data_IF_726511434877
#
_entry.id   IF_726511434877
#
_cell.length_a   1.000
_cell.length_b   1.000
_cell.length_c   1.000
_cell.angle_alpha   90.00
_cell.angle_beta   90.00
_cell.angle_gamma   90.00
#
_symmetry.space_group_name_H-M   'P 1'
#
loop_
_entity.id
_entity.type
_entity.pdbx_description
1 polymer ?
#
# COMPACT_ATOMS: atom_id res chain seq x y z
N UNK A 1 -0.36 -2.79 -33.78
CA UNK A 1 0.44 -3.75 -33.31
C UNK A 1 -0.69 -4.72 -32.29
N UNK A 2 0.62 -6.04 -33.19
CA UNK A 2 0.18 -7.57 -32.63
C UNK A 2 0.45 -7.60 -31.10
N UNK A 3 -0.52 -8.21 -30.02
CA UNK A 3 -0.35 -8.33 -28.83
C UNK A 3 0.63 -9.32 -28.34
N UNK A 4 0.73 -11.23 -29.39
CA UNK A 4 1.89 -11.58 -28.98
C UNK A 4 3.28 -11.12 -29.89
N UNK A 5 3.16 -10.75 -30.92
CA UNK A 5 4.44 -9.72 -30.97
C UNK A 5 5.22 -9.19 -29.79
N UNK A 6 3.92 -7.55 -29.38
CA UNK A 6 5.05 -7.20 -27.85
C UNK A 6 5.19 -8.39 -27.13
N UNK A 7 4.66 -9.47 -26.35
CA UNK A 7 4.68 -10.24 -25.88
C UNK A 7 6.41 -11.05 -25.81
N UNK A 8 6.37 -11.30 -26.62
CA UNK A 8 7.35 -11.99 -27.80
C UNK A 8 8.94 -11.28 -27.11
N UNK A 9 8.42 -9.93 -28.07
CA UNK A 9 9.38 -8.81 -27.51
C UNK A 9 9.71 -8.82 -26.22
N UNK A 10 8.98 -8.52 -24.89
CA UNK A 10 8.70 -7.93 -24.10
C UNK A 10 9.93 -9.00 -23.19
N UNK A 11 8.93 -10.32 -23.65
CA UNK A 11 10.25 -11.61 -22.37
C UNK A 11 11.69 -11.84 -22.84
N UNK A 12 12.15 -10.94 -23.92
CA UNK A 12 13.57 -10.53 -24.45
C UNK A 12 14.34 -9.64 -23.30
N UNK A 13 13.68 -8.76 -22.68
CA UNK A 13 13.91 -7.53 -22.56
C UNK A 13 13.27 -7.31 -21.14
N UNK A 14 12.56 -8.15 -20.32
CA UNK A 14 11.67 -8.05 -19.29
C UNK A 14 11.61 -9.64 -18.97
N UNK A 15 12.15 -9.32 -17.32
CA UNK A 15 11.77 -10.46 -16.79
C UNK A 15 10.35 -10.53 -16.47
N UNK A 16 9.77 -12.08 -17.24
CA UNK A 16 8.59 -12.56 -17.39
C UNK A 16 7.77 -11.19 -18.24
N UNK A 17 8.12 -10.61 -19.43
CA UNK A 17 7.86 -9.79 -20.24
C UNK A 17 7.19 -8.52 -20.04
N UNK A 18 7.33 -8.43 -18.55
CA UNK A 18 6.00 -7.14 -17.61
C UNK A 18 7.25 -6.33 -16.73
N UNK A 19 6.81 -4.86 -16.32
CA UNK A 19 7.17 -4.39 -15.32
C UNK A 19 6.66 -4.44 -14.13
N UNK A 20 6.02 -5.25 -14.24
CA UNK A 20 5.04 -5.82 -12.67
C UNK A 20 4.88 -6.84 -12.74
N UNK A 21 4.98 -8.17 -11.65
CA UNK A 21 4.34 -9.56 -12.09
C UNK A 21 2.91 -9.79 -11.88
N UNK A 22 1.92 -8.37 -11.36
CA UNK A 22 -0.01 -8.36 -11.40
C UNK A 22 0.09 -8.01 -12.52
N UNK A 23 1.06 -7.89 -14.00
CA UNK A 23 0.90 -7.47 -15.06
C UNK A 23 0.83 -8.59 -16.15
N UNK A 24 0.88 -9.52 -15.96
CA UNK A 24 1.25 -10.99 -16.11
C UNK A 24 -0.02 -11.57 -15.97
N UNK A 25 -1.26 -11.50 -16.86
CA UNK A 25 -2.35 -11.98 -16.92
C UNK A 25 -2.68 -13.60 -16.85
N UNK A 26 -2.30 -14.49 -16.33
CA UNK A 26 -2.77 -16.31 -16.87
C UNK A 26 -3.55 -16.63 -17.42
N UNK A 27 -4.57 -15.91 -17.43
CA UNK A 27 -5.84 -16.37 -18.72
C UNK A 27 -6.02 -15.68 -19.79
N UNK A 28 -5.37 -14.82 -20.00
CA UNK A 28 -4.96 -14.37 -21.82
C UNK A 28 -3.28 -14.85 -21.83
N UNK A 29 -2.21 -15.54 -21.10
CA UNK A 29 -1.05 -15.81 -21.24
C UNK A 29 -0.14 -15.06 -21.94
N UNK A 30 -0.49 -13.70 -21.68
CA UNK A 30 0.37 -12.26 -21.61
C UNK A 30 -0.09 -11.07 -20.92
N UNK A 31 0.40 -9.81 -20.57
CA UNK A 31 0.08 -8.78 -20.37
C UNK A 31 -1.11 -8.12 -21.13
N UNK A 32 -2.18 -6.80 -20.67
CA UNK A 32 -2.77 -6.43 -21.63
C UNK A 32 -2.01 -5.34 -22.06
N UNK A 33 -1.75 -5.15 -23.01
CA UNK A 33 -1.16 -3.82 -23.67
C UNK A 33 -1.70 -2.66 -24.30
N UNK A 34 -2.14 -1.81 -23.27
CA UNK A 34 -2.46 -0.59 -23.79
C UNK A 34 -2.07 0.52 -25.06
N UNK A 35 -2.97 1.06 -25.46
CA UNK A 35 -2.78 2.23 -26.61
C UNK A 35 -2.77 3.91 -26.15
N UNK A 36 -4.20 3.92 -25.42
CA UNK A 36 -5.02 4.48 -24.47
C UNK A 36 -5.83 4.01 -23.57
N UNK A 37 -6.15 5.35 -22.88
CA UNK A 37 -6.95 5.32 -21.58
C UNK A 37 -8.04 6.35 -21.31
N UNK A 38 -9.35 6.15 -21.40
CA UNK A 38 -10.26 7.66 -21.56
C UNK A 38 -11.18 7.37 -20.51
N UNK A 39 -11.61 8.06 -19.71
CA UNK A 39 -13.05 8.06 -19.02
C UNK A 39 -12.89 6.62 -17.77
N UNK A 40 -13.57 5.78 -18.30
CA UNK A 40 -13.69 4.25 -17.44
C UNK A 40 -13.25 3.80 -18.72
N UNK A 41 -12.64 3.93 -19.85
CA UNK A 41 -12.02 2.70 -20.41
C UNK A 41 -10.51 2.34 -20.43
N UNK A 42 -10.13 1.26 -20.96
CA UNK A 42 -8.87 1.01 -21.29
C UNK A 42 -9.19 0.97 -22.94
N UNK A 43 -8.34 1.01 -23.94
CA UNK A 43 -8.38 0.68 -24.96
C UNK A 43 -6.89 -0.06 -25.32
N UNK A 44 -6.37 -1.38 -25.85
CA UNK A 44 -5.90 -1.85 -26.23
C UNK A 44 -5.32 -1.27 -28.05
N UNK A 45 -4.01 -2.09 -27.84
CA UNK A 45 -3.02 -1.61 -29.43
C UNK A 45 -3.81 -2.44 -30.34
N UNK A 46 -4.72 -3.21 -30.50
CA UNK A 46 -5.79 -3.31 -31.42
C UNK A 46 -6.90 -2.76 -31.60
N UNK A 47 -7.44 -1.88 -30.78
CA UNK A 47 -8.21 -0.95 -30.45
C UNK A 47 -9.32 -1.38 -29.82
N UNK A 48 -9.71 -2.18 -29.21
CA UNK A 48 -10.45 -3.28 -28.35
C UNK A 48 -10.96 -2.32 -27.29
N UNK A 49 -12.02 -2.04 -27.24
CA UNK A 49 -12.31 -1.31 -25.86
C UNK A 49 -12.77 -2.14 -24.69
N UNK A 50 -12.23 -1.84 -22.86
CA UNK A 50 -12.80 -2.42 -21.92
C UNK A 50 -12.81 -1.41 -21.06
N UNK A 51 -14.44 -2.07 -20.14
CA UNK A 51 -14.64 -1.34 -19.24
C UNK A 51 -13.65 -1.51 -18.53
N UNK A 52 -13.09 -0.35 -17.34
CA UNK A 52 -12.05 -0.58 -16.76
C UNK A 52 -12.78 -0.50 -14.86
N UNK A 53 -12.38 -1.57 -14.58
CA UNK A 53 -12.90 -2.44 -13.49
C UNK A 53 -11.59 -2.78 -12.44
N UNK A 54 -10.20 -2.41 -12.51
CA UNK A 54 -9.27 -1.77 -11.75
C UNK A 54 -9.11 -0.71 -11.45
N UNK A 55 -9.40 0.68 -12.25
CA UNK A 55 -8.76 1.53 -12.27
C UNK A 55 -7.02 2.07 -11.66
N UNK A 56 -6.48 1.76 -12.17
CA UNK A 56 -5.05 1.78 -11.88
C UNK A 56 -4.80 0.95 -10.24
N UNK A 57 -5.36 -0.15 -9.85
CA UNK A 57 -5.57 -0.30 -8.62
C UNK A 57 -6.29 0.54 -7.30
N UNK A 58 -7.10 1.34 -8.20
CA UNK A 58 -7.94 2.66 -7.24
C UNK A 58 -7.03 4.21 -7.65
N UNK A 59 -5.98 4.13 -8.52
CA UNK A 59 -5.12 5.06 -8.68
C UNK A 59 -5.70 6.28 -9.30
N UNK A 60 -7.06 5.75 -10.37
CA UNK A 60 -7.61 6.35 -11.48
C UNK A 60 -9.20 6.48 -10.65
N UNK A 61 -8.93 7.00 -9.56
CA UNK A 61 -10.38 6.81 -8.93
C UNK A 61 -11.46 8.25 -9.60
N UNK A 62 -10.85 9.36 -10.13
CA UNK A 62 -11.61 9.97 -11.43
C UNK A 62 -11.62 10.21 -12.53
N UNK A 63 -11.25 8.17 -13.03
CA UNK A 63 -11.46 7.79 -14.07
C UNK A 63 -10.17 8.71 -15.02
N UNK A 64 -9.65 7.84 -16.37
CA UNK A 64 -8.57 8.09 -17.07
C UNK A 64 -8.96 9.36 -18.01
N UNK A 65 -7.46 10.43 -17.97
CA UNK A 65 -7.33 11.44 -18.79
C UNK A 65 -8.40 12.80 -18.26
N UNK A 66 -8.87 12.64 -17.00
CA UNK A 66 -9.48 13.38 -16.57
C UNK A 66 -8.86 15.16 -16.86
N UNK A 67 -9.90 15.78 -17.05
CA UNK A 67 -9.72 17.05 -18.09
C UNK A 67 -8.69 18.33 -16.99
N UNK A 68 -9.26 18.32 -15.81
CA UNK A 68 -8.53 18.86 -14.97
C UNK A 68 -6.91 18.53 -14.15
N UNK A 69 -7.19 17.33 -14.46
CA UNK A 69 -5.70 16.49 -14.03
C UNK A 69 -4.87 17.38 -15.31
N UNK A 70 -5.39 16.57 -16.49
CA UNK A 70 -4.66 16.55 -17.64
C UNK A 70 -3.94 18.57 -17.78
N UNK A 71 -4.98 19.36 -17.94
CA UNK A 71 -4.70 20.53 -17.37
C UNK A 71 -3.49 21.06 -16.55
N UNK A 72 -3.68 20.38 -15.68
CA UNK A 72 -2.48 20.67 -14.08
C UNK A 72 -0.91 20.16 -14.77
N UNK A 73 -1.41 18.78 -15.05
CA UNK A 73 0.15 18.49 -15.52
C UNK A 73 0.51 19.36 -16.82
N UNK A 74 0.07 19.51 -18.10
CA UNK A 74 0.28 20.42 -18.70
C UNK A 74 0.96 21.91 -18.22
N UNK A 75 0.03 22.57 -17.20
CA UNK A 75 0.84 22.83 -16.73
C UNK A 75 2.23 23.29 -15.75
N UNK A 76 2.56 21.99 -14.74
CA UNK A 76 3.32 21.92 -14.23
C UNK A 76 4.77 21.66 -15.26
N UNK A 77 4.51 20.92 -16.21
CA UNK A 77 5.23 20.94 -17.64
C UNK A 77 6.20 21.72 -18.67
N UNK A 78 5.64 22.61 -17.76
CA UNK A 78 6.01 24.17 -18.67
C UNK A 78 6.33 25.07 -17.22
N UNK A 79 6.56 24.43 -15.96
CA UNK A 79 7.29 25.08 -15.38
C UNK A 79 8.85 24.72 -15.42
N UNK A 80 8.82 22.98 -15.27
CA UNK A 80 9.92 22.03 -16.04
C UNK A 80 9.25 21.29 -14.02
N UNK A 81 10.11 19.85 -14.75
CA UNK A 81 9.72 19.18 -13.76
C UNK A 81 11.20 18.01 -13.38
N UNK A 82 11.42 17.59 -11.99
CA UNK A 82 12.61 16.62 -11.35
C UNK A 82 13.14 18.04 -10.84
N UNK A 83 13.38 19.37 -10.46
CA UNK A 83 14.17 20.25 -10.02
C UNK A 83 15.36 20.21 -9.13
N UNK A 84 14.94 18.67 -8.21
CA UNK A 84 15.06 18.51 -6.91
C UNK A 84 15.49 19.69 -5.85
N UNK A 85 14.88 20.65 -6.10
CA UNK A 85 14.43 21.44 -5.25
C UNK A 85 12.63 21.48 -4.87
N UNK A 86 12.09 22.28 -3.62
CA UNK A 86 11.43 22.91 -3.45
C UNK A 86 10.41 23.79 -4.08
N UNK A 87 9.15 23.85 -4.16
CA UNK A 87 8.22 24.36 -5.02
C UNK A 87 7.28 25.04 -4.11
N UNK A 88 6.42 25.87 -4.26
CA UNK A 88 5.22 26.19 -3.33
C UNK A 88 3.91 25.56 -3.60
N UNK A 89 3.48 24.84 -4.99
CA UNK A 89 3.00 23.65 -4.97
C UNK A 89 3.07 22.39 -3.62
N UNK A 90 4.20 22.49 -3.48
CA UNK A 90 4.55 21.32 -2.16
C UNK A 90 3.60 21.52 -0.77
N UNK A 91 3.94 22.88 -0.58
CA UNK A 91 3.33 23.10 0.85
C UNK A 91 1.67 22.92 0.61
N UNK A 92 1.06 24.18 -0.80
CA UNK A 92 0.15 23.61 -0.49
C UNK A 92 -0.39 22.56 -0.81
N UNK A 93 -0.52 21.34 -1.30
CA UNK A 93 -0.40 19.95 -1.25
C UNK A 93 -0.45 19.72 0.46
N UNK A 94 0.24 19.65 1.12
CA UNK A 94 0.77 19.12 2.23
C UNK A 94 -0.17 19.87 3.00
N UNK A 95 -0.65 21.17 3.33
CA UNK A 95 -2.15 21.96 4.04
C UNK A 95 -3.08 20.86 3.81
N UNK A 96 -2.96 21.21 2.61
CA UNK A 96 -4.59 19.91 2.41
C UNK A 96 -4.29 18.75 2.61
N UNK A 97 -3.70 17.77 2.46
CA UNK A 97 -3.44 17.10 3.10
C UNK A 97 -3.52 16.65 4.65
N UNK A 98 -2.87 17.65 5.13
CA UNK A 98 -2.72 17.58 7.23
C UNK A 98 -4.36 17.95 6.89
N UNK A 99 -4.74 19.36 6.43
CA UNK A 99 -6.41 19.01 6.74
C UNK A 99 -7.60 18.11 6.78
N UNK A 100 -7.46 17.08 5.78
CA UNK A 100 -8.25 16.28 5.43
C UNK A 100 -8.16 15.21 5.93
N UNK A 101 -6.72 14.61 6.57
CA UNK A 101 -6.31 13.18 6.71
C UNK A 101 -6.18 13.18 8.69
N UNK A 102 -7.10 12.69 9.06
CA UNK A 102 -7.46 13.23 10.73
C UNK A 102 -5.75 12.79 11.28
N UNK A 103 -5.24 11.95 11.64
CA UNK A 103 -3.54 11.69 11.99
C UNK A 103 -2.83 12.93 11.85
N UNK A 104 -2.99 13.71 10.73
CA UNK A 104 -1.53 14.06 9.91
C UNK A 104 -1.34 15.60 10.50
N UNK A 105 -1.27 15.72 11.25
CA UNK A 105 -0.28 16.72 11.62
C UNK A 105 0.77 17.46 10.22
N UNK A 106 1.94 16.51 10.23
CA UNK A 106 2.93 17.03 9.50
C UNK A 106 2.80 15.45 8.62
N UNK A 107 3.63 16.14 7.30
CA UNK A 107 3.52 15.12 5.87
C UNK A 107 5.00 14.97 5.33
N UNK A 108 5.04 13.85 4.76
CA UNK A 108 6.91 13.69 3.82
C UNK A 108 6.47 12.73 2.44
N UNK A 109 7.17 14.08 1.39
CA UNK A 109 6.21 12.84 0.28
C UNK A 109 7.67 11.80 -0.31
N UNK A 110 6.90 10.89 -0.36
CA UNK A 110 7.98 9.66 -1.38
C UNK A 110 7.18 9.48 -2.93
N UNK A 111 8.06 8.60 -3.26
CA UNK A 111 7.52 8.04 -5.00
C UNK A 111 6.83 6.90 -4.92
N UNK A 112 6.26 6.49 -4.32
CA UNK A 112 5.56 5.43 -3.95
C UNK A 112 4.87 4.84 -2.38
N UNK A 113 4.35 4.09 -2.60
CA UNK A 113 3.64 3.18 -1.46
C UNK A 113 5.18 2.41 -0.79
N UNK A 114 5.30 1.51 -1.44
CA UNK A 114 6.74 0.89 -0.71
C UNK A 114 7.62 1.63 0.02
N UNK A 115 7.88 2.86 -0.66
CA UNK A 115 8.95 3.81 0.25
C UNK A 115 8.50 4.59 1.42
N UNK A 116 7.19 4.61 1.19
CA UNK A 116 6.46 5.50 2.24
C UNK A 116 6.47 4.51 3.71
N UNK A 117 6.07 3.68 2.99
CA UNK A 117 5.99 2.35 4.29
C UNK A 117 7.41 1.79 5.02
N UNK A 118 8.53 1.78 3.88
CA UNK A 118 9.65 1.65 4.49
C UNK A 118 10.26 2.70 5.61
N UNK A 119 10.34 3.88 5.07
CA UNK A 119 10.50 4.82 5.93
C UNK A 119 9.63 4.96 7.10
N UNK A 120 8.28 5.37 6.74
CA UNK A 120 7.22 5.29 8.23
C UNK A 120 7.77 3.66 9.47
N UNK A 121 8.39 2.69 8.72
CA UNK A 121 8.62 1.86 9.67
C UNK A 121 10.13 2.31 10.58
N UNK A 122 10.84 2.83 9.92
CA UNK A 122 12.39 3.30 10.28
C UNK A 122 11.80 4.53 11.16
N UNK A 123 10.80 5.10 11.41
CA UNK A 123 10.38 6.47 11.82
C UNK A 123 9.66 5.59 12.97
N UNK A 124 8.95 5.00 13.29
CA UNK A 124 8.76 4.03 13.99
C UNK A 124 9.65 3.66 15.55
N UNK A 125 10.24 2.88 14.19
CA UNK A 125 11.42 2.06 15.30
C UNK A 125 12.40 3.26 16.09
N UNK A 126 13.05 4.84 15.19
CA UNK A 126 13.32 5.23 15.57
C UNK A 126 12.74 6.33 16.68
N UNK A 127 11.46 6.49 16.66
CA UNK A 127 10.85 7.13 17.47
C UNK A 127 10.57 5.89 19.19
N UNK A 128 10.42 4.63 19.25
CA UNK A 128 10.42 4.03 20.21
C UNK A 128 10.89 3.36 20.61
N UNK A 129 12.63 2.96 20.00
CA UNK A 129 13.61 2.34 19.93
C UNK A 129 13.36 1.11 20.03
N UNK A 130 12.79 0.43 19.08
CA UNK A 130 12.63 -0.89 19.38
C UNK A 130 12.70 -1.93 18.01
N UNK A 131 13.16 -2.94 17.81
CA UNK A 131 13.48 -3.88 16.26
C UNK A 131 11.97 -4.03 15.29
N UNK A 132 10.97 -4.74 16.29
CA UNK A 132 10.05 -5.80 15.89
C UNK A 132 8.83 -4.64 15.33
N UNK A 133 8.46 -5.54 14.32
CA UNK A 133 7.01 -4.68 13.70
C UNK A 133 6.10 -6.18 14.20
N UNK A 134 4.48 -5.79 14.16
CA UNK A 134 3.78 -6.40 14.15
C UNK A 134 2.83 -6.17 12.55
N UNK A 135 2.66 -7.17 11.72
CA UNK A 135 2.05 -6.97 10.62
C UNK A 135 0.36 -7.94 10.34
N UNK A 136 -0.14 -8.27 9.18
CA UNK A 136 -1.37 -9.35 9.22
C UNK A 136 -0.61 -9.93 7.91
N UNK A 137 -1.52 -10.90 8.14
CA UNK A 137 -1.75 -12.10 6.79
C UNK A 137 -2.25 -11.66 5.77
N UNK A 138 -2.47 -11.58 4.47
CA UNK A 138 -3.10 -11.26 3.38
C UNK A 138 -2.89 -9.38 3.63
N UNK A 139 -2.02 -8.83 4.06
CA UNK A 139 -2.11 -7.45 3.73
C UNK A 139 -0.79 -6.96 2.62
N UNK A 140 -0.78 -6.20 2.07
CA UNK A 140 0.44 -5.90 1.16
C UNK A 140 1.08 -4.18 1.72
N UNK A 141 2.58 -4.73 1.87
CA UNK A 141 3.10 -2.94 2.12
C UNK A 141 4.25 -2.53 1.76
N UNK A 142 4.07 -2.96 0.61
CA UNK A 142 5.54 -2.96 -0.78
C UNK A 142 6.19 -4.27 -0.19
N UNK A 143 7.43 -3.45 -1.28
CA UNK A 143 8.33 -5.03 -1.99
C UNK A 143 9.67 -4.89 -0.94
N UNK A 144 9.51 -4.33 -0.13
CA UNK A 144 10.63 -4.04 1.03
C UNK A 144 10.40 -4.61 1.98
N UNK A 145 12.25 -5.60 2.64
CA UNK A 145 12.20 -6.52 3.16
C UNK A 145 12.16 -5.89 5.04
N UNK A 146 11.08 -4.88 5.23
CA UNK A 146 10.87 -4.94 6.37
C UNK A 146 9.15 -5.06 6.11
N UNK A 147 8.51 -5.60 5.23
CA UNK A 147 7.23 -6.25 5.19
C UNK A 147 7.07 -7.31 4.49
N UNK A 148 8.12 -7.63 3.53
CA UNK A 148 8.32 -8.84 2.75
C UNK A 148 7.52 -10.04 3.13
N UNK A 149 7.26 -10.36 4.36
CA UNK A 149 7.13 -11.31 5.19
C UNK A 149 5.75 -11.47 5.68
N UNK A 150 5.41 -13.05 5.78
CA UNK A 150 4.59 -13.19 6.30
C UNK A 150 2.99 -13.05 5.68
N UNK A 151 3.19 -11.80 4.49
CA UNK A 151 2.02 -11.51 4.08
C UNK A 151 1.52 -12.57 3.38
N UNK A 152 2.31 -13.01 2.52
CA UNK A 152 1.23 -14.53 1.42
C UNK A 152 2.10 -15.50 1.67
N UNK A 153 1.69 -15.93 2.70
CA UNK A 153 2.40 -17.71 3.14
C UNK A 153 1.77 -18.91 2.89
N UNK A 154 1.79 -19.83 2.19
CA UNK A 154 1.07 -21.16 1.83
C UNK A 154 0.03 -20.86 2.63
N UNK A 155 -0.95 -21.65 1.24
CA UNK A 155 -2.47 -21.96 2.23
C UNK A 155 -2.43 -22.81 3.47
N UNK A 156 -1.05 -23.51 3.76
CA UNK A 156 -0.85 -24.45 5.43
C UNK A 156 -0.80 -23.31 6.38
N UNK A 157 -0.11 -22.16 6.20
CA UNK A 157 -0.09 -21.21 7.32
C UNK A 157 -0.78 -19.91 7.21
N UNK A 158 -1.66 -19.56 6.96
CA UNK A 158 -2.21 -18.32 6.50
C UNK A 158 -3.21 -18.33 7.93
N UNK A 159 -3.72 -19.67 8.63
CA UNK A 159 -4.96 -19.44 10.03
C UNK A 159 -3.24 -19.40 11.48
N UNK A 160 -1.96 -18.65 10.69
CA UNK A 160 -1.48 -18.89 12.40
C UNK A 160 -0.05 -18.13 11.94
N UNK A 161 0.94 -17.54 13.01
CA UNK A 161 1.94 -17.06 12.68
C UNK A 161 2.79 -17.32 11.51
N UNK A 162 3.32 -16.30 10.82
CA UNK A 162 4.23 -17.21 9.92
C UNK A 162 5.17 -16.12 9.69
N UNK A 163 6.42 -16.71 9.30
CA UNK A 163 7.98 -16.03 9.16
C UNK A 163 7.92 -16.39 7.77
N UNK A 164 7.00 -16.89 6.92
CA UNK A 164 7.10 -17.07 5.65
C UNK A 164 8.36 -15.81 4.66
N UNK A 165 9.24 -16.06 3.80
CA UNK A 165 10.09 -15.08 3.21
C UNK A 165 9.07 -14.96 1.84
N UNK A 166 8.40 -14.29 1.18
CA UNK A 166 8.11 -13.89 0.01
C UNK A 166 8.59 -13.50 -0.84
N UNK A 167 9.88 -13.65 -0.57
CA UNK A 167 10.82 -13.72 -1.52
C UNK A 167 12.08 -14.13 -1.03
N UNK A 168 13.16 -15.12 -1.99
CA UNK A 168 14.07 -15.86 -1.97
C UNK A 168 15.26 -15.27 -1.62
N UNK A 169 15.46 -14.21 -2.01
CA UNK A 169 16.32 -12.75 -1.83
C UNK A 169 16.19 -12.18 -0.56
N UNK A 170 15.42 -12.52 0.25
CA UNK A 170 15.30 -11.47 1.46
C UNK A 170 15.97 -12.61 2.75
N UNK A 171 17.04 -12.09 3.21
CA UNK A 171 17.76 -12.71 4.35
C UNK A 171 16.92 -13.47 5.25
N UNK A 172 17.28 -15.11 5.24
CA UNK A 172 16.20 -15.00 6.94
C UNK A 172 16.15 -15.01 7.69
N UNK A 173 17.58 -13.59 8.95
CA UNK A 173 17.59 -13.52 9.75
C UNK A 173 16.88 -11.74 9.81
N UNK A 174 16.24 -11.90 8.61
CA UNK A 174 15.00 -10.28 8.53
C UNK A 174 14.07 -10.80 9.09
N UNK A 175 13.39 -11.86 9.26
CA UNK A 175 12.30 -12.67 9.67
C UNK A 175 12.27 -12.81 11.09
N UNK A 176 13.27 -12.47 11.55
CA UNK A 176 12.67 -11.76 13.56
C UNK A 176 12.36 -10.87 13.73
N UNK A 177 12.41 -9.84 12.67
CA UNK A 177 12.46 -8.41 13.04
C UNK A 177 10.32 -8.31 12.52
N UNK A 178 9.79 -9.60 12.02
CA UNK A 178 8.26 -9.49 12.17
C UNK A 178 7.46 -10.39 12.54
N UNK A 179 6.52 -10.17 13.38
CA UNK A 179 5.47 -10.98 13.38
C UNK A 179 4.27 -10.65 12.53
N UNK A 180 4.15 -11.59 12.16
CA UNK A 180 3.08 -11.83 11.46
C UNK A 180 1.50 -12.26 11.77
N UNK A 181 0.54 -12.18 12.07
CA UNK A 181 -0.89 -12.56 12.87
C UNK A 181 -2.17 -12.45 11.51
N UNK A 182 -2.88 -14.02 11.87
CA UNK A 182 -4.03 -13.44 11.21
C UNK A 182 -4.89 -12.11 11.65
N UNK A 183 -5.30 -11.71 10.09
CA UNK A 183 -6.08 -10.62 10.54
C UNK A 183 -7.61 -10.75 11.14
N UNK A 184 -8.04 -9.75 11.61
CA UNK A 184 -9.15 -9.80 12.73
C UNK A 184 -9.44 -10.88 13.71
N UNK A 185 -7.60 -11.14 14.41
CA UNK A 185 -8.11 -12.28 15.24
C UNK A 185 -7.35 -10.90 16.84
N UNK A 186 -8.27 -10.48 17.32
CA UNK A 186 -7.73 -9.22 17.93
C UNK A 186 -6.62 -10.16 19.61
N UNK A 187 -7.50 -10.93 19.74
CA UNK A 187 -7.12 -12.07 21.15
C UNK A 187 -5.28 -12.45 20.98
N UNK A 188 -4.82 -12.99 19.32
CA UNK A 188 -3.88 -13.04 19.39
C UNK A 188 -2.80 -12.07 19.26
N UNK A 189 -3.47 -11.00 18.85
CA UNK A 189 -2.57 -9.59 18.91
C UNK A 189 -2.65 -9.14 20.58
N UNK A 190 -3.46 -8.97 21.39
CA UNK A 190 -3.51 -9.00 22.71
C UNK A 190 -2.42 -9.85 23.32
N UNK A 191 -2.64 -10.61 23.07
CA UNK A 191 -1.06 -11.72 23.53
C UNK A 191 -0.05 -11.75 23.30
N UNK A 192 0.35 -11.42 22.03
CA UNK A 192 1.69 -11.17 21.57
C UNK A 192 1.96 -9.90 22.11
N UNK A 193 1.26 -8.70 21.72
CA UNK A 193 1.59 -7.46 22.90
C UNK A 193 1.85 -7.28 24.39
N UNK A 194 0.91 -8.53 24.84
CA UNK A 194 1.33 -8.44 26.26
C UNK A 194 2.79 -9.42 26.54
N UNK A 195 3.14 -10.16 25.72
CA UNK A 195 4.23 -10.75 25.83
C UNK A 195 5.74 -10.03 25.29
N UNK A 196 5.69 -9.40 24.32
CA UNK A 196 6.88 -9.26 23.41
C UNK A 196 6.76 -7.88 23.47
N UNK A 197 5.22 -6.32 23.75
CA UNK A 197 5.71 -5.32 23.03
C UNK A 197 6.80 -4.11 23.68
N UNK A 198 7.57 -4.79 24.45
CA UNK A 198 9.34 -4.38 24.48
C UNK A 198 9.71 -4.02 23.61
N UNK A 199 9.77 -4.54 22.21
CA UNK A 199 10.18 -5.09 21.18
C UNK A 199 9.79 -4.93 20.00
N UNK A 200 8.47 -3.95 20.30
CA UNK A 200 7.31 -4.30 18.73
C UNK A 200 7.18 -2.35 19.06
N UNK A 201 7.39 -1.83 17.79
CA UNK A 201 8.09 -0.75 17.47
C UNK A 201 6.21 -0.33 16.77
N UNK A 202 5.65 -1.24 16.02
CA UNK A 202 4.38 -0.55 15.79
C UNK A 202 3.37 -1.83 14.72
N UNK A 203 2.38 -1.51 15.16
CA UNK A 203 1.52 -2.94 14.59
C UNK A 203 1.27 -1.92 13.38
N UNK A 204 1.37 -2.31 11.81
CA UNK A 204 1.15 -1.80 10.76
C UNK A 204 -0.26 -3.02 10.30
N UNK A 205 -1.06 -1.87 9.66
CA UNK A 205 -2.24 -2.95 8.59
C UNK A 205 -2.95 -2.07 7.96
N UNK A 206 -3.45 -2.48 6.69
CA UNK A 206 -4.10 -1.98 5.79
C UNK A 206 -5.97 -2.06 6.92
N UNK A 207 -6.64 -0.85 6.65
CA UNK A 207 -7.58 -0.60 6.84
C UNK A 207 -8.56 -1.66 7.23
N UNK A 208 -8.47 -1.79 5.86
CA UNK A 208 -9.42 -2.39 4.80
C UNK A 208 -8.54 -3.60 4.21
N UNK A 209 -8.60 -5.03 3.94
CA UNK A 209 -7.10 -5.92 3.30
C UNK A 209 -7.99 -5.84 1.32
N UNK A 210 -7.38 -4.57 1.13
CA UNK A 210 -7.70 -5.00 -0.01
C UNK A 210 -6.91 -6.18 -1.33
N UNK A 211 -5.41 -6.18 -0.89
CA UNK A 211 -4.62 -7.01 -1.59
C UNK A 211 -5.56 -8.94 -1.08
N UNK A 212 -6.34 -8.79 -0.01
CA UNK A 212 -7.06 -10.42 -0.41
C UNK A 212 -8.75 -10.31 -0.42
N UNK A 213 -8.69 -9.09 -1.17
CA UNK A 213 -10.38 -9.37 -1.94
C UNK A 213 -11.07 -8.44 -1.41
N UNK A 214 -10.76 -7.47 -0.33
CA UNK A 214 -11.40 -6.24 0.66
C UNK A 214 -12.20 -6.31 1.47
N UNK A 215 -11.33 -7.63 2.46
CA UNK A 215 -11.84 -7.73 3.33
C UNK A 215 -12.09 -6.78 4.31
N UNK A 216 -13.07 -6.09 5.19
CA UNK A 216 -13.17 -5.28 6.23
C UNK A 216 -12.60 -6.14 7.63
N UNK A 217 -12.64 -5.22 8.34
CA UNK A 217 -12.35 -5.08 9.77
C UNK A 217 -13.25 -5.56 10.60
N UNK A 218 -13.49 -6.57 11.37
CA UNK A 218 -14.31 -6.97 12.15
C UNK A 218 -14.69 -5.75 13.00
N UNK A 219 -16.23 -5.85 13.69
CA UNK A 219 -16.47 -4.87 14.40
C UNK A 219 -15.63 -5.07 15.61
N UNK A 220 -15.26 -3.71 16.36
CA UNK A 220 -14.31 -3.37 17.25
C UNK A 220 -13.12 -3.74 16.97
N UNK A 221 -12.32 -4.47 16.17
CA UNK A 221 -11.34 -4.64 15.61
C UNK A 221 -10.52 -3.89 15.81
N UNK A 222 -11.28 -2.51 14.97
CA UNK A 222 -9.44 -1.27 14.85
C UNK A 222 -9.36 -0.73 16.10
N UNK A 223 -10.69 -0.46 16.60
CA UNK A 223 -10.88 -0.06 18.69
C UNK A 223 -10.04 -0.49 19.40
N UNK A 224 -10.32 -2.19 19.24
CA UNK A 224 -9.49 -2.95 20.35
C UNK A 224 -7.31 -2.46 19.74
N UNK A 225 -7.23 -2.93 18.55
CA UNK A 225 -5.87 -2.49 18.17
C UNK A 225 -5.47 -1.04 18.77
N UNK A 226 -6.47 0.03 18.31
CA UNK A 226 -6.07 1.33 19.11
C UNK A 226 -5.73 1.45 20.41
N UNK A 227 -6.87 0.45 21.23
CA UNK A 227 -6.64 0.57 22.98
C UNK A 227 -5.06 -0.46 23.44
N UNK A 228 -4.71 -1.49 22.55
CA UNK A 228 -3.62 -2.15 23.00
C UNK A 228 -2.86 -1.33 22.44
N UNK A 229 -1.74 -0.59 21.11
CA UNK A 229 -1.03 -0.24 20.86
C UNK A 229 -0.95 0.64 22.09
N UNK A 230 -1.67 1.58 22.27
CA UNK A 230 -1.78 2.84 23.41
C UNK A 230 -1.04 2.09 24.68
N UNK A 231 -2.13 0.72 25.46
CA UNK A 231 -1.77 0.23 26.31
C UNK A 231 -0.16 -0.53 26.74
N UNK A 232 0.30 -0.62 25.60
CA UNK A 232 1.35 -1.65 25.66
C UNK A 232 2.84 -0.40 24.98
N UNK A 233 2.19 1.03 24.79
CA UNK A 233 3.42 1.85 23.90
C UNK A 233 3.81 1.64 22.79
N UNK A 234 3.23 0.63 21.73
CA UNK A 234 3.15 0.48 20.48
C UNK A 234 2.51 1.61 19.80
N UNK A 235 3.33 1.85 18.02
CA UNK A 235 2.73 2.40 17.89
C UNK A 235 1.66 1.98 16.54
N UNK A 236 0.18 2.87 16.40
CA UNK A 236 -0.82 2.31 15.49
C UNK A 236 -0.40 2.83 13.81
N UNK A 237 0.10 1.52 13.01
CA UNK A 237 0.07 2.48 11.73
C UNK A 237 -0.71 1.99 10.71
N UNK A 238 -1.86 2.43 10.50
CA UNK A 238 -2.39 2.33 9.09
C UNK A 238 -1.21 2.66 7.41
N UNK A 239 -1.71 1.79 6.92
CA UNK A 239 -1.63 1.70 5.54
C UNK A 239 -2.85 2.20 5.03
N UNK A 240 -2.61 3.44 4.53
CA UNK A 240 -3.92 3.90 3.94
C UNK A 240 -3.99 4.17 2.36
N UNK A 241 -3.05 3.58 1.63
CA UNK A 241 -2.69 4.00 -0.13
C UNK A 241 -3.55 3.33 -0.84
N UNK A 242 -4.74 2.15 -0.31
CA UNK A 242 -5.45 1.48 -0.73
C UNK A 242 -7.22 2.31 -0.49
N UNK A 243 -6.86 2.96 0.90
CA UNK A 243 -7.92 3.22 1.26
C UNK A 243 -8.27 4.81 1.49
N UNK A 244 -7.31 5.68 1.49
CA UNK A 244 -7.86 7.21 1.50
C UNK A 244 -7.97 7.58 0.39
N UNK A 245 -9.14 8.54 0.36
CA UNK A 245 -9.68 9.05 -0.54
C UNK A 245 -10.83 8.72 -1.08
N UNK A 246 -10.37 7.05 -1.05
CA UNK A 246 -11.63 6.89 -2.02
C UNK A 246 -13.13 6.82 -1.27
N UNK A 247 -13.49 6.41 -0.39
CA UNK A 247 -14.82 6.50 0.33
C UNK A 247 -14.54 7.73 1.05
N UNK A 248 -14.20 7.97 1.48
CA UNK A 248 -14.16 9.12 2.40
C UNK A 248 -12.85 10.25 2.18
N UNK A 249 -13.16 11.30 2.33
CA UNK A 249 -11.79 12.08 2.16
C UNK A 249 -10.81 11.90 3.17
N UNK A 250 -11.19 11.87 4.51
CA UNK A 250 -10.21 11.78 5.19
C UNK A 250 -9.44 10.08 5.23
N UNK A 251 -10.10 9.14 4.67
CA UNK A 251 -10.02 7.95 4.19
C UNK A 251 -10.24 6.88 5.36
N UNK A 252 -9.59 5.62 5.62
CA UNK A 252 -10.47 4.70 6.71
C UNK A 252 -10.63 5.05 8.03
N UNK A 253 -9.28 5.84 8.59
CA UNK A 253 -10.01 6.68 9.94
C UNK A 253 -10.84 7.24 10.27
N UNK A 254 -11.21 8.15 9.35
CA UNK A 254 -12.53 8.62 9.51
C UNK A 254 -14.02 7.68 9.09
N UNK A 255 -13.76 6.70 7.92
CA UNK A 255 -14.73 5.68 7.78
C UNK A 255 -15.24 5.13 8.67
N UNK A 256 -14.27 4.29 9.82
CA UNK A 256 -13.88 3.77 11.39
C UNK A 256 -14.10 4.62 12.43
N UNK A 257 -13.85 5.74 12.17
CA UNK A 257 -13.69 6.97 13.51
C UNK A 257 -12.42 5.96 14.66
N UNK A 258 -11.50 5.57 13.80
CA UNK A 258 -9.91 4.97 14.49
C UNK A 258 -8.73 5.92 14.00
N UNK A 259 -8.61 6.57 14.96
CA UNK A 259 -6.95 7.74 14.12
C UNK A 259 -5.50 6.73 14.89
N UNK A 260 -4.77 6.55 14.13
CA UNK A 260 -3.82 5.95 14.36
C UNK A 260 -2.70 6.94 14.28
N UNK A 261 -1.09 6.59 14.62
CA UNK A 261 -0.22 7.36 15.13
C UNK A 261 0.62 8.11 13.67
N UNK A 262 0.09 7.53 12.77
CA UNK A 262 0.74 7.84 11.69
C UNK A 262 -0.22 6.96 10.63
N UNK A 263 -0.27 7.11 9.46
CA UNK A 263 -0.57 6.31 7.94
C UNK A 263 0.51 6.67 7.04
N UNK A 264 0.36 5.80 5.64
CA UNK A 264 0.51 5.91 4.37
C UNK A 264 -0.68 6.06 3.31
N UNK A 265 -0.40 7.07 2.60
CA UNK A 265 -0.99 7.55 1.50
C UNK A 265 -0.28 7.21 0.41
N UNK A 266 -1.26 7.13 -0.69
CA UNK A 266 -0.75 7.19 -2.13
C UNK A 266 -1.75 6.05 -3.38
N UNK A 267 -0.97 6.12 -4.09
CA UNK A 267 -2.18 5.85 -5.22
C UNK A 267 -3.38 7.12 -5.77
#
# INVERSE_FOLDING_TARGET
MNKTSLFKRGRRVLPGGVCSSTRLNEGLGHPLYLSRAEGAYLIDVENKPYLDMSCGHGAALLGHGHPAIKKALVAAAELGICCAADMPYHIELAERLCALIPCAERIRFTNSGSEATLHAIRLCRAVTGKDKILRFTGHFHGYHEMTFIGGHPPREELDRASRYRESPGIPEPMAQFIIALPFNDLDTVARVLEQQAHEIATVILEPVNFNSGGIPPQPGYLEGLRELTRKYNVLLFFDEIQTSFKKSPGGAQEDFGVIPDLCTIGK
#
